data_IF_167266488543
#
_entry.id   IF_167266488543
#
_cell.length_a   1.000
_cell.length_b   1.000
_cell.length_c   1.000
_cell.angle_alpha   90.00
_cell.angle_beta   90.00
_cell.angle_gamma   90.00
#
_symmetry.space_group_name_H-M   'P 1'
#
loop_
_entity.id
_entity.type
_entity.pdbx_description
1 polymer ?
#
# COMPACT_ATOMS: atom_id res chain seq x y z
N UNK A 1 5.50 22.55 17.32
CA UNK A 1 5.17 21.94 15.85
C UNK A 1 4.13 21.28 16.40
N UNK A 2 2.98 21.43 16.28
CA UNK A 2 1.81 20.19 16.03
C UNK A 2 2.07 18.59 15.52
N UNK A 3 1.84 18.08 15.75
CA UNK A 3 2.29 16.51 15.50
C UNK A 3 0.60 15.97 15.33
N UNK A 4 0.05 15.80 14.00
CA UNK A 4 -1.05 15.03 13.90
C UNK A 4 -0.95 13.31 13.90
N UNK A 5 -1.18 12.61 14.52
CA UNK A 5 -1.32 11.23 14.90
C UNK A 5 -2.75 10.80 14.06
N UNK A 6 -2.85 9.70 13.46
CA UNK A 6 -3.57 8.66 12.33
C UNK A 6 -3.27 7.78 12.78
N UNK A 7 -4.88 6.52 13.33
CA UNK A 7 -4.64 5.84 13.60
C UNK A 7 -5.55 4.88 13.10
N UNK A 8 -4.95 3.87 11.86
CA UNK A 8 -5.05 2.69 11.21
C UNK A 8 -4.63 3.39 9.84
N UNK A 9 -4.20 2.56 8.67
CA UNK A 9 -3.58 2.65 8.09
C UNK A 9 -4.63 1.99 6.87
N UNK A 10 -5.76 2.29 6.80
CA UNK A 10 -6.81 1.53 5.65
C UNK A 10 -7.02 2.75 4.83
N UNK A 11 -7.98 2.55 4.13
CA UNK A 11 -7.97 3.80 2.73
C UNK A 11 -8.50 4.60 3.56
N UNK A 12 -9.24 4.74 4.69
CA UNK A 12 -9.45 6.22 4.99
C UNK A 12 -8.51 7.21 5.93
N UNK A 13 -7.76 6.46 6.54
CA UNK A 13 -6.61 7.10 7.25
C UNK A 13 -5.37 7.65 6.18
N UNK A 14 -5.38 6.46 5.41
CA UNK A 14 -3.69 6.80 4.10
C UNK A 14 -4.74 8.10 3.41
N UNK A 15 -6.15 8.14 3.09
CA UNK A 15 -6.52 9.71 2.31
C UNK A 15 -5.94 10.63 3.01
N UNK A 16 -6.53 10.81 4.86
CA UNK A 16 -5.86 11.63 5.47
C UNK A 16 -4.56 11.83 5.32
N UNK A 17 -3.70 10.92 5.67
CA UNK A 17 -2.21 10.89 5.90
C UNK A 17 -2.08 11.61 4.51
N UNK A 18 -2.67 11.28 3.23
CA UNK A 18 -2.26 12.12 2.14
C UNK A 18 -2.44 13.28 1.63
N UNK A 19 -3.84 13.99 1.99
CA UNK A 19 -4.22 15.68 2.05
C UNK A 19 -3.30 16.20 3.37
N UNK A 20 -3.02 15.43 4.56
CA UNK A 20 -2.16 16.92 5.59
C UNK A 20 -0.98 16.31 5.38
N UNK A 21 -0.18 15.60 4.58
CA UNK A 21 1.22 15.74 4.27
C UNK A 21 0.96 16.74 3.09
N UNK A 22 0.24 16.76 1.88
CA UNK A 22 0.12 17.63 0.58
C UNK A 22 0.16 19.05 1.23
N UNK A 23 -0.28 19.62 2.16
CA UNK A 23 -0.56 20.74 3.41
C UNK A 23 1.00 20.61 4.35
N UNK A 24 1.22 19.88 4.09
CA UNK A 24 3.00 20.25 4.21
C UNK A 24 3.40 20.00 6.29
N UNK A 25 2.02 19.64 6.63
CA UNK A 25 1.84 19.10 8.07
C UNK A 25 3.03 17.89 8.48
N UNK A 26 3.61 17.93 9.91
CA UNK A 26 3.83 16.74 10.16
C UNK A 26 2.90 15.64 10.87
N UNK A 27 3.06 14.28 10.54
CA UNK A 27 1.99 13.18 10.71
C UNK A 27 2.59 11.88 11.07
N UNK A 28 1.94 11.62 11.81
CA UNK A 28 2.51 9.81 12.50
C UNK A 28 1.19 8.99 11.76
N UNK A 29 1.14 8.27 11.31
CA UNK A 29 0.63 7.01 10.93
C UNK A 29 0.74 5.37 11.45
N UNK A 30 0.05 5.16 12.89
CA UNK A 30 -0.70 3.96 13.37
C UNK A 30 -1.15 3.21 13.07
N UNK A 31 -0.65 1.71 12.62
CA UNK A 31 -1.37 0.35 11.95
C UNK A 31 -1.52 -0.74 13.35
N UNK A 32 -2.25 -1.40 13.87
CA UNK A 32 -2.02 -2.57 13.90
C UNK A 32 -1.85 -3.87 13.94
N UNK A 33 -1.53 -3.90 12.70
CA UNK A 33 -1.34 -4.70 12.01
C UNK A 33 0.18 -4.56 11.08
N UNK A 34 1.33 -5.42 11.06
CA UNK A 34 2.13 -5.84 10.03
C UNK A 34 2.60 -5.16 8.61
N UNK A 35 0.58 -4.85 8.02
CA UNK A 35 0.67 -3.96 7.22
C UNK A 35 -0.37 -3.05 7.18
N UNK A 36 0.22 -2.38 6.09
CA UNK A 36 -1.47 -1.35 5.11
C UNK A 36 -2.22 -1.47 4.29
N UNK A 37 -3.14 -0.90 4.18
CA UNK A 37 -4.26 -1.24 3.12
C UNK A 37 -5.67 -1.50 3.95
N UNK A 38 -5.62 -1.57 5.26
CA UNK A 38 -7.06 -2.20 5.98
C UNK A 38 -7.71 -3.24 5.80
N UNK A 39 -8.99 -3.12 5.33
CA UNK A 39 -9.90 -4.15 4.74
C UNK A 39 -9.71 -4.22 3.02
N UNK A 40 -9.45 -3.58 2.12
CA UNK A 40 -8.91 -3.26 0.89
C UNK A 40 -7.48 -3.96 0.62
N UNK A 41 -6.31 -4.72 1.51
CA UNK A 41 -5.66 -5.27 1.20
C UNK A 41 -5.47 -6.29 0.19
N UNK A 42 -4.73 -6.48 -0.79
CA UNK A 42 -4.60 -7.51 -2.08
C UNK A 42 -3.44 -8.09 -1.83
N UNK A 43 -3.48 -9.11 -1.87
CA UNK A 43 -2.18 -10.23 -2.39
C UNK A 43 -2.12 -10.75 -3.52
N UNK A 44 -0.79 -11.13 -3.77
CA UNK A 44 -0.15 -11.38 -5.58
C UNK A 44 -0.61 -12.86 -4.93
N UNK A 45 -1.73 -13.70 -5.79
CA UNK A 45 -1.71 -15.07 -5.45
C UNK A 45 -0.85 -15.86 -6.95
N UNK A 46 0.53 -16.11 -6.40
CA UNK A 46 1.42 -16.86 -7.56
C UNK A 46 0.80 -17.58 -8.49
N UNK A 47 -0.34 -18.76 -8.51
CA UNK A 47 -0.97 -19.70 -8.89
C UNK A 47 -2.24 -19.51 -9.73
N UNK A 48 -2.58 -18.08 -9.59
CA UNK A 48 -4.06 -18.35 -10.45
C UNK A 48 -3.89 -17.64 -12.06
N UNK A 49 -2.62 -17.11 -12.57
CA UNK A 49 -2.00 -17.38 -13.80
C UNK A 49 -1.39 -18.30 -13.69
N UNK A 50 -2.60 -19.54 -14.13
CA UNK A 50 -2.06 -21.14 -13.95
C UNK A 50 -0.87 -21.25 -14.69
N UNK A 51 0.15 -21.89 -13.88
CA UNK A 51 1.55 -22.79 -14.48
C UNK A 51 1.38 -23.26 -16.21
N UNK A 52 1.42 -22.18 -16.70
CA UNK A 52 2.24 -22.38 -18.32
C UNK A 52 3.34 -22.04 -18.46
N UNK A 53 3.58 -23.25 -18.35
CA UNK A 53 5.05 -24.16 -19.06
C UNK A 53 6.14 -22.96 -19.04
N UNK A 54 6.93 -22.77 -18.55
CA UNK A 54 8.14 -22.03 -18.54
C UNK A 54 9.08 -22.50 -19.76
N UNK A 55 8.15 -22.10 -20.83
CA UNK A 55 9.18 -22.21 -22.42
C UNK A 55 9.21 -20.68 -22.69
N UNK A 56 10.53 -19.99 -22.90
CA UNK A 56 10.37 -18.83 -23.20
C UNK A 56 9.65 -18.19 -24.04
N UNK A 57 9.35 -16.68 -23.31
CA UNK A 57 10.55 -15.81 -23.60
C UNK A 57 10.53 -14.76 -22.49
N UNK A 58 11.82 -14.06 -21.76
CA UNK A 58 11.60 -13.35 -21.28
C UNK A 58 12.09 -11.94 -22.03
N UNK A 59 10.86 -11.02 -22.03
CA UNK A 59 10.95 -9.19 -22.54
C UNK A 59 9.85 -8.47 -21.62
N UNK A 60 9.90 -7.92 -20.54
CA UNK A 60 10.01 -6.26 -20.83
C UNK A 60 10.15 -5.39 -19.63
N UNK A 61 11.42 -5.10 -19.67
CA UNK A 61 11.66 -3.45 -18.80
C UNK A 61 10.21 -2.82 -18.97
N UNK A 62 10.21 -2.26 -18.26
CA UNK A 62 9.79 -1.15 -17.96
C UNK A 62 10.31 -0.21 -17.07
N UNK A 63 10.63 0.71 -17.14
CA UNK A 63 11.04 2.10 -16.28
C UNK A 63 10.23 2.50 -15.37
#
# INVERSE_FOLDING_TARGET
MDRIAIIGAGPAGLTAAYRLHKANLDIDVFEARDRVGGRVFTVLMENYLGQKNRSRTWRAKYY
#
